data_IF_490342782149
#
_entry.id   IF_490342782149
#
_cell.length_a   1.000
_cell.length_b   1.000
_cell.length_c   1.000
_cell.angle_alpha   90.00
_cell.angle_beta   90.00
_cell.angle_gamma   90.00
#
_symmetry.space_group_name_H-M   'P 1'
#
loop_
_entity.id
_entity.type
_entity.pdbx_description
1 polymer ?
#
# COMPACT_ATOMS: atom_id res chain seq x y z
N UNK A 1 -2.71 27.93 9.46
CA UNK A 1 -3.20 26.81 9.53
C UNK A 1 -3.11 26.31 11.24
N UNK A 2 -3.74 25.09 11.67
CA UNK A 2 -3.58 24.79 13.66
C UNK A 2 -2.39 24.59 14.05
N UNK A 3 -1.49 25.32 14.79
CA UNK A 3 -0.36 24.98 15.11
C UNK A 3 -0.69 23.30 15.40
N UNK A 4 0.66 22.65 15.05
CA UNK A 4 0.65 21.06 15.75
C UNK A 4 1.07 20.90 17.33
N UNK A 5 -0.43 20.92 18.21
CA UNK A 5 -0.51 20.46 20.04
C UNK A 5 0.33 19.27 20.09
N UNK A 6 -0.16 18.12 19.03
CA UNK A 6 0.14 16.96 19.58
C UNK A 6 0.88 16.17 18.51
N UNK A 7 1.25 14.96 18.48
CA UNK A 7 2.28 14.18 17.55
C UNK A 7 2.18 12.91 18.07
N UNK A 8 1.60 11.75 17.19
CA UNK A 8 1.37 10.49 17.78
C UNK A 8 2.78 9.65 16.76
N UNK A 9 3.31 9.26 17.35
CA UNK A 9 4.26 8.34 16.32
C UNK A 9 3.66 6.76 16.56
N UNK A 10 3.32 6.40 15.09
CA UNK A 10 2.69 4.94 14.84
C UNK A 10 4.13 4.59 14.40
N UNK A 11 4.07 3.15 15.15
CA UNK A 11 4.91 1.93 14.57
C UNK A 11 4.19 1.17 14.94
N UNK A 12 3.89 -0.23 13.10
CA UNK A 12 3.99 -1.54 13.24
C UNK A 12 5.16 -2.08 13.79
N UNK A 13 4.25 -4.11 14.69
CA UNK A 13 5.85 -4.06 14.64
C UNK A 13 5.10 -5.65 14.26
N UNK A 14 6.05 -6.48 14.05
CA UNK A 14 5.75 -8.07 13.74
C UNK A 14 6.91 -8.93 14.12
N UNK A 15 7.45 -9.15 14.89
CA UNK A 15 8.27 -10.58 15.07
C UNK A 15 9.59 -9.59 14.94
N UNK A 16 9.61 -8.48 16.06
CA UNK A 16 10.37 -7.65 15.93
C UNK A 16 11.61 -7.64 17.41
N UNK A 17 11.62 -8.59 18.36
CA UNK A 17 11.77 -8.70 19.66
C UNK A 17 13.67 -8.15 19.62
N UNK A 18 14.46 -8.50 18.59
CA UNK A 18 15.93 -8.13 18.58
C UNK A 18 15.79 -6.50 18.59
N UNK A 19 15.04 -5.86 17.82
CA UNK A 19 15.30 -4.00 17.45
C UNK A 19 14.61 -3.34 18.63
N UNK A 20 13.42 -4.11 19.60
CA UNK A 20 12.53 -3.08 20.67
C UNK A 20 13.29 -2.24 21.32
N UNK A 21 14.53 -2.89 21.79
CA UNK A 21 15.12 -1.80 22.55
C UNK A 21 16.25 -0.79 22.12
N UNK A 22 16.47 -1.25 21.15
CA UNK A 22 16.56 -0.03 20.36
C UNK A 22 16.00 1.16 19.50
N UNK A 23 15.00 0.89 19.22
CA UNK A 23 13.39 1.21 18.84
C UNK A 23 13.11 2.44 20.05
N UNK A 24 12.92 2.07 21.36
CA UNK A 24 12.49 2.41 21.91
C UNK A 24 14.01 3.44 23.04
N UNK A 25 14.83 3.66 23.28
CA UNK A 25 15.70 4.38 22.93
C UNK A 25 16.09 5.45 22.15
N UNK A 26 15.65 5.28 20.50
CA UNK A 26 15.84 6.61 19.62
C UNK A 26 14.32 7.29 19.50
N UNK A 27 13.50 6.27 20.23
CA UNK A 27 11.99 7.06 20.01
C UNK A 27 12.34 7.96 21.30
N UNK A 28 12.59 7.73 22.38
CA UNK A 28 13.12 8.69 23.56
C UNK A 28 13.85 9.85 23.32
N UNK A 29 14.60 9.70 22.71
CA UNK A 29 15.80 10.29 22.63
C UNK A 29 15.15 11.26 21.25
N UNK A 30 14.36 10.52 20.88
CA UNK A 30 13.65 12.08 19.64
C UNK A 30 12.97 13.09 20.15
N UNK A 31 11.54 12.55 21.14
CA UNK A 31 10.82 13.68 22.13
C UNK A 31 11.60 14.18 22.63
N UNK A 32 12.95 14.00 22.85
CA UNK A 32 13.51 15.45 24.08
C UNK A 32 14.05 16.13 23.47
N UNK A 33 14.38 16.21 22.00
CA UNK A 33 14.32 17.01 20.73
C UNK A 33 13.49 17.93 20.13
N UNK A 34 12.06 17.76 20.02
CA UNK A 34 10.75 17.90 19.76
C UNK A 34 10.15 18.86 21.11
N UNK A 35 9.76 20.27 20.92
CA UNK A 35 9.06 21.08 21.60
C UNK A 35 7.87 20.50 21.09
N UNK A 36 7.01 19.82 21.07
CA UNK A 36 5.76 19.34 21.14
C UNK A 36 5.29 18.25 21.67
N UNK A 37 4.20 17.35 22.60
CA UNK A 37 3.51 17.02 23.26
C UNK A 37 3.84 15.27 22.12
N UNK A 38 4.52 14.30 22.67
CA UNK A 38 5.07 13.23 21.61
C UNK A 38 4.12 11.95 22.48
N UNK A 39 2.86 11.05 21.50
CA UNK A 39 2.38 10.18 22.47
C UNK A 39 2.89 8.81 21.15
N UNK A 40 3.18 7.80 21.61
CA UNK A 40 3.75 6.38 20.95
C UNK A 40 2.51 5.64 21.04
N UNK A 41 2.43 5.17 19.89
CA UNK A 41 1.51 4.09 19.20
C UNK A 41 1.89 3.02 18.93
N UNK A 42 2.27 1.92 19.31
CA UNK A 42 2.69 0.23 19.01
C UNK A 42 1.44 -0.24 18.32
N UNK A 43 1.90 -1.00 16.92
CA UNK A 43 0.84 -1.55 16.91
C UNK A 43 1.48 -3.53 16.11
N UNK A 44 1.29 -4.18 17.69
CA UNK A 44 1.53 -5.87 17.60
C UNK A 44 0.69 -6.22 16.12
N UNK A 45 1.35 -6.86 15.37
CA UNK A 45 0.36 -7.27 14.19
C UNK A 45 0.66 -8.95 14.21
N UNK A 46 -0.17 -9.44 15.90
CA UNK A 46 -0.07 -10.56 16.08
C UNK A 46 1.25 -11.72 15.95
N UNK A 47 2.52 -10.89 16.34
CA UNK A 47 3.49 -11.57 16.77
C UNK A 47 4.01 -12.89 17.44
N UNK A 48 4.27 -14.07 17.22
CA UNK A 48 4.30 -14.95 17.91
C UNK A 48 5.42 -15.53 18.44
N UNK A 49 6.35 -14.07 18.30
CA UNK A 49 7.52 -14.31 19.14
C UNK A 49 7.73 -13.00 20.62
N UNK A 50 8.59 -13.12 21.27
CA UNK A 50 8.05 -12.39 22.48
C UNK A 50 7.88 -11.06 22.48
N UNK A 51 7.65 -10.05 20.97
CA UNK A 51 7.80 -8.53 21.29
C UNK A 51 6.22 -8.10 21.88
N UNK A 52 5.43 -8.92 21.55
CA UNK A 52 4.02 -8.78 22.54
C UNK A 52 4.20 -7.88 23.82
N UNK A 53 4.81 -9.27 24.58
CA UNK A 53 5.26 -9.43 26.09
C UNK A 53 6.53 -8.31 26.50
N UNK A 54 7.16 -8.04 25.26
CA UNK A 54 8.17 -6.97 26.05
C UNK A 54 7.32 -5.79 25.26
N UNK A 55 6.73 -5.61 24.55
CA UNK A 55 6.27 -4.20 24.48
C UNK A 55 5.40 -3.69 25.85
N UNK A 56 4.41 -5.09 26.11
CA UNK A 56 3.78 -4.88 27.16
C UNK A 56 4.32 -4.25 28.52
N UNK A 57 5.44 -4.81 29.14
CA UNK A 57 6.35 -4.90 29.86
C UNK A 57 6.88 -3.79 30.13
N UNK A 58 7.23 -3.21 28.68
CA UNK A 58 7.71 -1.90 28.50
C UNK A 58 7.07 -0.44 28.39
N UNK A 59 6.10 -0.50 28.30
CA UNK A 59 4.85 0.67 28.24
C UNK A 59 4.12 0.75 29.43
N UNK A 60 3.96 0.32 30.11
CA UNK A 60 3.05 0.02 31.41
C UNK A 60 3.48 1.13 32.10
N UNK A 61 2.48 1.63 33.06
CA UNK A 61 2.96 3.21 33.71
C UNK A 61 3.74 4.23 33.23
N UNK A 62 2.98 4.05 31.52
CA UNK A 62 3.68 5.23 31.27
C UNK A 62 2.78 6.17 29.86
N UNK A 63 2.25 7.16 30.44
CA UNK A 63 1.11 7.33 30.23
C UNK A 63 1.15 7.87 28.21
N UNK A 64 2.85 8.17 27.75
CA UNK A 64 2.63 8.90 26.93
C UNK A 64 2.71 7.11 25.67
N UNK A 65 2.71 6.00 25.96
CA UNK A 65 2.72 4.82 25.43
C UNK A 65 1.43 4.36 25.59
N UNK A 66 0.93 3.61 23.89
CA UNK A 66 -0.08 3.09 23.92
C UNK A 66 0.31 2.04 22.80
N UNK A 67 -0.23 0.34 23.21
CA UNK A 67 -0.37 -0.09 22.04
C UNK A 67 -2.07 -1.39 21.88
N UNK A 68 -1.48 -1.25 20.73
CA UNK A 68 -2.70 -2.40 20.39
C UNK A 68 -1.74 -3.67 19.87
N UNK A 69 -3.16 -4.88 20.18
CA UNK A 69 -2.05 -6.18 19.76
C UNK A 69 -3.56 -6.72 19.27
N UNK A 70 -2.82 -7.19 17.63
CA UNK A 70 -3.98 -7.75 16.88
C UNK A 70 -4.23 -9.07 17.03
N UNK A 71 -5.42 -9.67 16.91
CA UNK A 71 -5.28 -11.22 17.27
C UNK A 71 -4.71 -12.14 16.22
N UNK A 72 -3.91 -12.13 15.13
CA UNK A 72 -3.25 -12.47 14.32
C UNK A 72 -2.33 -11.64 13.42
N UNK A 73 -1.37 -11.87 12.57
CA UNK A 73 -1.12 -11.22 11.01
C UNK A 73 -1.96 -11.45 10.40
N UNK A 74 -2.16 -9.64 10.18
CA UNK A 74 -3.08 -9.41 9.28
C UNK A 74 -2.19 -8.30 7.96
N UNK A 75 -1.04 -8.19 8.47
CA UNK A 75 -0.29 -7.54 7.13
C UNK A 75 0.21 -6.28 7.86
N UNK A 76 1.10 -5.47 7.20
CA UNK A 76 2.03 -4.13 7.61
C UNK A 76 0.90 -3.12 7.08
N UNK A 77 0.29 -2.95 5.66
CA UNK A 77 -0.46 -2.23 5.91
C UNK A 77 -1.92 -2.02 7.00
N UNK A 78 -2.47 -3.78 7.23
CA UNK A 78 -4.10 -3.37 8.08
C UNK A 78 -3.14 -3.03 9.82
N UNK A 79 -1.49 -3.23 9.91
CA UNK A 79 -1.70 -2.68 11.44
C UNK A 79 -1.38 -1.62 11.29
N UNK A 80 -1.22 -1.07 10.70
CA UNK A 80 -0.99 0.56 10.16
C UNK A 80 -2.50 1.18 10.44
N UNK A 81 -3.69 0.50 9.19
CA UNK A 81 -4.90 1.29 9.58
C UNK A 81 -5.01 0.58 11.14
N UNK A 82 -4.92 -0.09 11.83
CA UNK A 82 -5.22 -0.14 12.98
C UNK A 82 -5.18 0.52 13.59
N UNK A 83 -3.48 1.09 13.85
CA UNK A 83 -3.53 2.20 14.33
C UNK A 83 -4.23 3.87 14.30
N UNK A 84 -4.04 3.93 12.50
CA UNK A 84 -4.74 5.01 12.41
C UNK A 84 -6.12 5.16 12.69
N UNK A 85 -7.21 4.33 12.74
CA UNK A 85 -8.35 4.46 13.73
C UNK A 85 -8.31 4.51 15.12
N UNK A 86 -7.13 3.92 15.60
CA UNK A 86 -6.70 4.07 17.24
C UNK A 86 -6.62 5.86 17.56
N UNK A 87 -6.21 6.70 16.80
CA UNK A 87 -5.53 7.90 17.10
C UNK A 87 -6.66 8.63 17.70
N UNK A 88 -6.18 9.59 18.93
CA UNK A 88 -6.94 10.04 20.00
C UNK A 88 -6.98 11.20 19.18
N UNK A 89 -8.56 11.90 18.97
CA UNK A 89 -8.66 13.05 18.71
C UNK A 89 -8.24 14.18 18.82
N UNK A 90 -7.56 14.28 19.63
CA UNK A 90 -6.61 15.92 19.83
C UNK A 90 -4.99 15.63 19.22
N UNK A 91 -5.01 14.46 18.91
CA UNK A 91 -3.38 14.34 17.68
C UNK A 91 -3.79 15.01 16.79
N UNK A 92 -2.90 16.45 16.80
CA UNK A 92 -2.41 17.08 15.49
C UNK A 92 -2.11 16.47 14.00
N UNK A 93 -1.15 15.46 14.22
CA UNK A 93 -0.32 14.89 13.23
C UNK A 93 -0.06 13.38 13.74
N UNK A 94 0.20 12.60 12.73
CA UNK A 94 0.15 11.11 12.97
C UNK A 94 2.13 10.85 11.99
N UNK A 95 3.13 10.39 12.54
CA UNK A 95 4.43 10.14 12.10
C UNK A 95 4.22 8.46 12.06
N UNK A 96 4.05 8.21 10.80
CA UNK A 96 4.37 6.23 10.66
C UNK A 96 5.83 6.00 10.52
N UNK A 97 5.93 4.95 11.04
CA UNK A 97 7.71 4.78 10.84
C UNK A 97 7.51 3.36 11.14
N UNK A 98 8.53 2.54 9.98
CA UNK A 98 8.82 1.04 9.95
C UNK A 98 9.37 0.98 11.21
N UNK A 99 9.50 -0.13 12.19
CA UNK A 99 9.78 -0.59 13.30
C UNK A 99 11.20 -1.25 13.36
N UNK A 100 11.66 -1.65 12.02
CA UNK A 100 12.73 -2.25 11.85
C UNK A 100 14.45 -1.05 12.05
N UNK A 101 13.90 0.31 11.83
CA UNK A 101 14.34 1.33 12.18
C UNK A 101 15.72 1.55 10.97
N UNK A 102 15.19 1.43 9.54
CA UNK A 102 15.41 1.80 8.23
C UNK A 102 15.45 2.91 8.28
N UNK A 103 14.11 3.35 8.86
CA UNK A 103 13.67 4.93 7.94
C UNK A 103 14.03 5.54 8.98
N UNK A 104 14.80 6.77 9.59
CA UNK A 104 15.71 7.60 10.72
C UNK A 104 14.36 8.05 11.33
N UNK A 105 14.10 8.05 12.71
CA UNK A 105 13.09 8.74 13.03
C UNK A 105 13.34 10.34 13.44
N UNK A 106 14.37 10.60 13.24
CA UNK A 106 15.30 11.89 13.83
C UNK A 106 14.80 13.05 12.69
N UNK A 107 14.29 12.38 11.14
CA UNK A 107 13.92 13.24 10.44
C UNK A 107 12.81 13.91 11.33
N UNK A 108 11.83 13.59 11.65
CA UNK A 108 10.58 13.82 12.74
C UNK A 108 10.74 15.30 12.58
N UNK A 109 11.38 15.89 13.22
CA UNK A 109 11.71 17.81 13.21
C UNK A 109 11.81 18.44 11.58
N UNK A 110 12.65 17.83 10.75
CA UNK A 110 12.39 18.19 9.78
C UNK A 110 10.83 18.28 8.75
N UNK A 111 10.42 17.27 9.10
CA UNK A 111 8.69 16.59 8.83
C UNK A 111 8.03 17.94 9.22
N UNK A 112 8.13 17.80 11.02
CA UNK A 112 7.26 19.21 10.91
C UNK A 112 7.61 20.30 10.50
N UNK A 113 8.24 20.72 10.44
CA UNK A 113 8.89 22.24 9.66
C UNK A 113 8.51 22.12 8.47
N UNK A 114 8.31 21.20 7.72
CA UNK A 114 7.85 20.93 6.26
C UNK A 114 5.94 21.15 6.52
N UNK A 115 5.99 20.13 7.21
CA UNK A 115 4.34 20.15 7.49
C UNK A 115 3.88 21.78 7.90
N UNK A 116 4.32 22.44 9.12
CA UNK A 116 4.08 23.90 9.14
C UNK A 116 3.90 24.76 8.08
N UNK A 117 4.76 24.70 6.54
CA UNK A 117 4.84 25.80 5.72
C UNK A 117 3.81 25.25 5.21
N UNK A 118 2.59 24.36 5.68
CA UNK A 118 1.37 24.36 4.64
C UNK A 118 1.08 23.21 4.26
N UNK A 119 1.55 22.18 4.36
CA UNK A 119 1.66 20.46 4.16
C UNK A 119 0.84 20.01 4.35
N UNK A 120 0.09 19.21 4.16
CA UNK A 120 -1.02 18.24 5.06
C UNK A 120 -0.02 16.59 4.88
N UNK A 121 0.49 16.57 3.98
CA UNK A 121 1.18 15.01 4.00
C UNK A 121 2.93 15.21 3.73
N UNK A 122 3.54 14.89 4.51
CA UNK A 122 5.11 15.12 4.43
C UNK A 122 5.61 13.50 4.34
N UNK A 123 6.77 13.19 3.13
CA UNK A 123 6.67 11.88 3.14
C UNK A 123 8.44 11.69 2.88
N UNK A 124 8.82 10.32 3.07
CA UNK A 124 10.30 10.06 2.99
C UNK A 124 10.37 9.88 1.68
N UNK A 125 11.56 10.33 0.75
CA UNK A 125 11.93 9.49 -0.58
C UNK A 125 13.49 9.38 -0.42
N UNK A 126 13.74 7.79 -1.01
CA UNK A 126 14.78 7.44 -1.08
C UNK A 126 15.70 8.07 -1.69
N UNK A 127 16.70 8.37 -1.28
CA UNK A 127 17.84 9.21 -2.46
C UNK A 127 18.44 8.51 -3.33
N UNK A 128 18.48 6.72 -2.96
CA UNK A 128 19.78 5.58 -3.70
C UNK A 128 18.45 4.18 -3.48
N UNK A 129 18.05 3.64 -4.53
CA UNK A 129 17.96 2.51 -4.31
C UNK A 129 19.33 1.74 -5.10
N UNK A 130 20.03 1.25 -4.72
CA UNK A 130 21.02 -0.02 -5.33
C UNK A 130 20.14 -1.26 -5.54
N UNK A 131 19.65 -0.94 -6.98
CA UNK A 131 18.96 -2.17 -7.94
C UNK A 131 20.01 -2.53 -8.76
N UNK A 132 19.76 -3.81 -9.44
CA UNK A 132 20.09 -3.87 -10.78
C UNK A 132 19.33 -3.48 -11.72
N UNK A 133 19.73 -3.40 -12.93
CA UNK A 133 19.28 -2.37 -13.84
C UNK A 133 18.07 -3.17 -14.77
N UNK A 134 17.79 -3.68 -14.47
CA UNK A 134 16.38 -4.52 -15.06
C UNK A 134 15.47 -4.60 -13.91
N UNK A 135 15.57 -4.26 -12.73
CA UNK A 135 14.73 -4.06 -11.64
C UNK A 135 14.24 -2.59 -11.86
N UNK A 136 14.99 -1.56 -12.05
CA UNK A 136 14.89 -0.08 -12.53
C UNK A 136 14.10 -0.22 -13.36
N UNK A 137 14.76 -0.95 -14.98
CA UNK A 137 13.57 -0.49 -15.98
C UNK A 137 11.99 -1.09 -15.49
N UNK A 138 11.98 -2.54 -15.07
CA UNK A 138 10.86 -2.70 -14.69
C UNK A 138 9.95 -1.54 -14.00
N UNK A 139 10.49 -0.92 -12.79
CA UNK A 139 9.97 -0.34 -11.94
C UNK A 139 9.40 1.33 -13.04
N UNK A 140 10.51 1.84 -13.67
CA UNK A 140 9.77 2.62 -14.82
C UNK A 140 9.14 2.57 -15.64
N UNK A 141 8.81 0.97 -15.92
CA UNK A 141 7.74 0.84 -16.95
C UNK A 141 6.59 0.84 -16.09
N UNK A 142 6.69 0.39 -15.08
CA UNK A 142 5.52 -0.01 -14.04
C UNK A 142 4.95 1.71 -13.87
N UNK A 143 5.63 2.04 -13.26
CA UNK A 143 5.20 3.60 -12.69
C UNK A 143 4.70 4.84 -13.99
N UNK A 144 5.33 4.30 -15.03
CA UNK A 144 5.17 5.10 -16.46
C UNK A 144 3.40 4.75 -16.72
N UNK A 145 3.18 3.27 -16.37
CA UNK A 145 1.65 2.81 -16.76
C UNK A 145 0.92 3.61 -15.75
N UNK A 146 1.26 3.12 -14.67
CA UNK A 146 0.46 3.79 -13.54
C UNK A 146 0.08 5.62 -13.35
N UNK A 147 1.56 6.34 -13.83
CA UNK A 147 1.06 7.49 -14.09
C UNK A 147 0.23 8.15 -15.00
N UNK A 148 0.38 7.12 -16.09
CA UNK A 148 -0.71 7.46 -17.94
C UNK A 148 -2.28 6.73 -17.48
N UNK A 149 -2.24 5.80 -16.45
CA UNK A 149 -3.37 5.03 -16.59
C UNK A 149 -4.47 5.17 -15.01
N UNK A 150 -3.71 5.96 -13.97
CA UNK A 150 -4.00 5.67 -12.66
C UNK A 150 -4.82 7.68 -12.73
N UNK A 151 -5.78 7.59 -11.90
CA UNK A 151 -6.24 8.90 -12.34
C UNK A 151 -5.53 9.84 -10.91
N UNK A 152 -5.04 8.99 -9.89
CA UNK A 152 -3.66 9.55 -8.83
C UNK A 152 -2.32 9.63 -9.55
N UNK A 153 -1.72 11.13 -8.97
CA UNK A 153 -0.52 11.05 -9.07
C UNK A 153 0.36 10.45 -7.81
N UNK A 154 0.88 9.15 -7.83
CA UNK A 154 1.78 8.53 -6.69
C UNK A 154 2.93 9.55 -6.90
N UNK A 155 3.33 9.84 -5.60
CA UNK A 155 5.07 10.03 -5.98
C UNK A 155 5.84 8.88 -6.05
N UNK A 156 6.79 8.68 -6.72
CA UNK A 156 7.60 7.67 -7.57
C UNK A 156 8.51 7.65 -5.90
N UNK A 157 9.50 6.30 -5.62
CA UNK A 157 9.70 6.45 -4.14
C UNK A 157 9.36 7.03 -2.69
N UNK A 158 8.34 7.40 -2.93
CA UNK A 158 7.79 7.23 -1.55
C UNK A 158 7.25 6.32 -0.85
N UNK A 159 7.63 5.84 0.39
CA UNK A 159 7.33 4.89 1.26
C UNK A 159 6.51 4.83 2.27
N UNK A 160 6.02 4.51 3.30
CA UNK A 160 5.04 4.81 4.16
C UNK A 160 5.70 5.55 5.07
N UNK A 161 6.48 5.75 5.20
CA UNK A 161 7.42 6.63 6.49
C UNK A 161 6.95 8.03 5.90
N UNK A 162 6.18 8.56 6.83
CA UNK A 162 5.89 9.53 6.03
C UNK A 162 4.98 10.35 7.68
N UNK A 163 4.55 11.97 7.85
CA UNK A 163 3.74 12.68 8.66
C UNK A 163 2.65 12.99 7.69
N UNK A 164 1.16 12.92 8.53
CA UNK A 164 -0.08 13.44 7.80
C UNK A 164 -0.88 14.02 8.95
N UNK A 165 -1.26 14.77 8.93
CA UNK A 165 -2.49 15.30 9.68
C UNK A 165 -3.47 15.17 9.99
N UNK A 166 -4.25 15.04 11.31
CA UNK A 166 -5.25 14.48 11.86
C UNK A 166 -6.28 14.81 10.12
N UNK A 167 -6.29 15.53 9.92
CA UNK A 167 -7.58 15.85 8.82
C UNK A 167 -7.02 14.46 7.59
N UNK A 168 -5.66 14.23 7.17
CA UNK A 168 -6.16 13.31 6.16
C UNK A 168 -5.73 11.68 6.98
N UNK A 169 -5.61 11.52 8.27
CA UNK A 169 -5.99 10.59 9.27
C UNK A 169 -7.81 10.00 9.15
N UNK A 170 -8.59 11.32 9.26
CA UNK A 170 -9.86 11.20 9.09
C UNK A 170 -10.16 10.82 7.65
N UNK A 171 -10.01 11.47 6.67
CA UNK A 171 -10.20 10.71 5.52
C UNK A 171 -9.49 9.08 5.17
N UNK A 172 -8.23 8.50 5.49
CA UNK A 172 -8.02 7.61 5.42
C UNK A 172 -8.85 6.47 6.06
N UNK A 173 -9.38 6.86 7.09
CA UNK A 173 -10.38 5.98 8.00
C UNK A 173 -12.01 6.23 7.73
N UNK A 174 -12.29 7.21 6.61
CA UNK A 174 -13.34 7.34 6.13
C UNK A 174 -13.64 6.22 5.04
N UNK A 175 -12.46 5.95 4.33
CA UNK A 175 -12.30 5.30 2.95
C UNK A 175 -12.64 3.68 3.11
N UNK A 176 -13.62 3.31 2.66
CA UNK A 176 -13.98 2.01 3.19
C UNK A 176 -13.33 0.67 2.49
N UNK A 177 -12.24 0.17 1.51
CA UNK A 177 -11.96 0.29 1.04
C UNK A 177 -10.79 -1.13 1.74
N UNK A 178 -10.98 -2.43 1.06
CA UNK A 178 -10.98 -3.64 2.25
C UNK A 178 -9.16 -3.87 1.68
N UNK A 179 -9.08 -3.68 0.62
CA UNK A 179 -7.60 -3.90 0.08
C UNK A 179 -6.92 -2.43 0.38
N UNK A 180 -6.47 -2.59 1.47
CA UNK A 180 -5.25 -0.77 1.86
C UNK A 180 -4.31 -1.05 1.14
N UNK A 181 -3.95 -0.26 0.42
CA UNK A 181 -2.84 0.22 -0.49
C UNK A 181 -2.93 1.85 -0.32
N UNK A 182 -2.45 1.96 1.74
CA UNK A 182 -2.53 3.22 2.08
C UNK A 182 -1.56 4.13 1.32
N UNK A 183 -0.25 4.34 0.37
CA UNK A 183 0.22 4.62 -0.11
C UNK A 183 -0.48 5.39 -1.24
N UNK A 184 -1.07 4.50 -1.93
CA UNK A 184 -2.57 5.11 -2.80
C UNK A 184 -3.55 5.74 -2.43
N UNK A 185 -4.06 5.32 -1.37
CA UNK A 185 -4.93 6.01 -0.50
C UNK A 185 -4.94 7.22 0.20
N UNK A 186 -3.62 7.96 0.40
CA UNK A 186 -2.81 8.96 0.78
C UNK A 186 -2.69 9.57 -0.55
N UNK A 187 -2.26 9.53 -1.56
CA UNK A 187 -2.26 10.12 -2.28
C UNK A 187 -3.38 10.84 -3.39
N UNK A 188 -4.40 9.63 -3.10
CA UNK A 188 -6.09 9.92 -3.78
C UNK A 188 -6.54 11.17 -2.77
N UNK A 189 -6.36 11.49 -1.92
CA UNK A 189 -7.10 12.07 -0.63
C UNK A 189 -7.10 13.32 -1.33
N UNK A 190 -5.81 13.95 -2.36
CA UNK A 190 -5.55 14.96 -2.80
C UNK A 190 -5.03 16.68 -1.70
N UNK A 191 -4.44 16.13 -0.63
CA UNK A 191 -3.94 17.23 -0.22
C UNK A 191 -2.73 17.80 -0.43
N UNK A 192 -2.50 19.02 -0.01
CA UNK A 192 -1.08 19.25 -0.27
C UNK A 192 0.22 18.43 0.39
N UNK A 193 0.81 18.13 -0.49
CA UNK A 193 1.79 16.51 -0.24
C UNK A 193 3.74 17.37 -0.81
N UNK A 194 4.48 16.93 0.28
CA UNK A 194 5.41 17.46 0.16
C UNK A 194 6.58 15.85 0.19
N UNK A 195 7.49 15.96 -0.39
CA UNK A 195 8.43 14.89 -0.37
C UNK A 195 9.75 15.28 0.16
N UNK A 196 10.91 14.59 0.97
CA UNK A 196 11.87 14.71 2.03
C UNK A 196 12.92 13.82 1.31
N UNK A 197 14.02 14.18 0.65
CA UNK A 197 14.75 13.27 0.53
C UNK A 197 15.62 12.77 1.67
N UNK A 198 15.85 11.20 1.66
CA UNK A 198 16.75 11.08 2.82
C UNK A 198 17.62 9.77 2.59
N UNK A 199 18.66 9.09 2.92
CA UNK A 199 19.32 8.27 2.79
C UNK A 199 19.09 7.24 3.56
N UNK A 200 18.60 5.91 3.16
CA UNK A 200 17.52 4.87 4.27
C UNK A 200 19.15 3.86 4.65
N UNK A 201 19.18 3.77 5.72
CA UNK A 201 19.58 3.20 6.57
C UNK A 201 20.00 1.58 6.54
N UNK A 202 21.25 0.97 6.54
CA UNK A 202 21.01 -0.44 6.29
C UNK A 202 20.40 -1.16 7.45
N UNK A 203 19.63 -2.23 7.26
CA UNK A 203 18.82 -3.12 8.45
C UNK A 203 19.88 -3.59 9.13
N UNK A 204 19.42 -3.64 10.52
CA UNK A 204 20.25 -3.73 11.63
C UNK A 204 19.96 -5.54 12.15
N UNK A 205 18.87 -5.42 11.87
CA UNK A 205 18.74 -7.45 12.10
C UNK A 205 17.50 -8.11 10.93
N UNK A 206 17.54 -9.09 10.18
CA UNK A 206 16.84 -9.72 9.70
C UNK A 206 17.13 -9.80 8.35
N UNK A 207 15.96 -10.75 7.71
CA UNK A 207 16.14 -11.52 5.67
C UNK A 207 15.40 -10.22 5.66
N UNK A 208 15.55 -10.14 4.27
CA UNK A 208 14.65 -9.23 2.92
C UNK A 208 13.10 -10.31 3.37
N UNK A 209 11.97 -9.60 3.81
CA UNK A 209 11.04 -10.45 3.63
C UNK A 209 10.48 -10.38 2.58
N UNK A 210 10.67 -9.54 1.87
CA UNK A 210 10.41 -9.06 0.23
C UNK A 210 10.64 -10.25 -0.92
N UNK A 211 10.27 -11.53 -0.52
CA UNK A 211 10.11 -12.12 -2.43
C UNK A 211 9.62 -11.30 -3.78
N UNK A 212 10.17 -11.75 -4.29
CA UNK A 212 9.62 -11.42 -5.98
C UNK A 212 8.55 -11.60 -6.06
N UNK A 213 7.70 -12.73 -5.62
CA UNK A 213 6.27 -12.74 -5.24
C UNK A 213 5.46 -11.59 -4.51
N UNK A 214 6.08 -11.48 -3.83
CA UNK A 214 5.27 -10.41 -2.73
C UNK A 214 5.75 -8.71 -3.79
N UNK A 215 6.84 -8.19 -4.21
CA UNK A 215 6.88 -7.14 -5.28
C UNK A 215 5.62 -6.85 -6.42
N UNK A 216 5.21 -8.57 -6.95
CA UNK A 216 4.45 -8.75 -8.19
C UNK A 216 2.97 -8.49 -7.40
N UNK A 217 2.74 -9.19 -6.67
CA UNK A 217 1.62 -8.87 -5.71
C UNK A 217 1.38 -7.24 -5.36
N UNK A 218 2.31 -6.71 -5.02
CA UNK A 218 1.77 -5.31 -4.59
C UNK A 218 1.83 -4.28 -6.34
N UNK A 219 2.59 -4.83 -6.97
CA UNK A 219 2.04 -3.99 -8.54
C UNK A 219 0.82 -4.73 -8.98
N UNK A 220 0.42 -5.53 -8.74
CA UNK A 220 -0.78 -6.31 -9.26
C UNK A 220 -1.85 -5.85 -8.39
N UNK A 221 -1.56 -5.32 -6.78
CA UNK A 221 -2.95 -4.99 -6.10
C UNK A 221 -2.65 -3.24 -6.34
N UNK A 222 -1.69 -2.48 -6.46
CA UNK A 222 -1.59 -1.20 -7.20
C UNK A 222 -2.06 -1.17 -8.47
N UNK A 223 -2.74 -1.90 -9.52
CA UNK A 223 -2.62 -1.29 -10.94
C UNK A 223 -4.23 -2.05 -10.71
N UNK A 224 -4.77 -3.02 -10.50
CA UNK A 224 -6.55 -3.24 -10.16
C UNK A 224 -6.62 -2.24 -9.41
N UNK A 225 -6.03 -1.92 -8.25
CA UNK A 225 -7.17 -1.23 -7.46
C UNK A 225 -6.97 0.83 -8.13
N UNK A 226 -6.29 1.10 -8.69
CA UNK A 226 -6.32 2.30 -8.75
C UNK A 226 -6.26 2.68 -10.42
N UNK A 227 -6.72 1.88 -11.32
CA UNK A 227 -6.53 1.65 -13.19
C UNK A 227 -7.10 0.69 -13.37
N UNK A 228 -7.97 1.64 -14.20
CA UNK A 228 -9.16 0.32 -15.36
C UNK A 228 -8.25 0.00 -16.36
N UNK A 229 -7.01 0.31 -16.64
CA UNK A 229 -5.87 -0.24 -17.54
C UNK A 229 -6.42 -2.03 -18.07
N UNK A 230 -6.67 -2.36 -16.67
CA UNK A 230 -6.50 -4.25 -17.00
C UNK A 230 -8.13 -4.41 -18.14
N UNK A 231 -9.62 -3.55 -17.85
CA UNK A 231 -10.45 -3.88 -18.32
C UNK A 231 -10.14 -3.04 -19.60
N UNK A 232 -9.71 -1.94 -20.19
CA UNK A 232 -9.48 -0.93 -20.92
C UNK A 232 -8.71 -2.25 -22.14
N UNK A 233 -7.94 -2.94 -21.90
CA UNK A 233 -6.78 -3.84 -22.36
C UNK A 233 -7.92 -4.92 -23.21
N UNK A 234 -8.89 -5.45 -22.00
CA UNK A 234 -9.16 -6.32 -23.02
C UNK A 234 -10.65 -5.94 -24.21
N UNK A 235 -11.01 -5.09 -23.86
CA UNK A 235 -12.19 -4.14 -24.59
C UNK A 235 -11.13 -3.89 -26.21
N UNK A 236 -9.61 -3.42 -25.76
CA UNK A 236 -9.06 -2.84 -27.11
C UNK A 236 -8.79 -4.26 -27.71
N UNK A 237 -8.13 -5.56 -26.84
CA UNK A 237 -8.15 -6.59 -27.49
C UNK A 237 -9.27 -6.93 -27.94
N UNK A 238 -10.53 -7.52 -27.55
CA UNK A 238 -11.60 -7.52 -28.20
C UNK A 238 -11.33 -7.18 -29.39
N UNK A 239 -11.72 -5.63 -29.42
CA UNK A 239 -11.99 -5.10 -30.76
C UNK A 239 -10.86 -5.66 -31.99
N UNK A 240 -9.30 -5.54 -31.65
CA UNK A 240 -8.72 -5.55 -32.62
C UNK A 240 -9.23 -6.85 -33.01
N UNK A 241 -9.95 -8.07 -32.34
CA UNK A 241 -10.10 -9.47 -32.38
C UNK A 241 -11.26 -9.36 -33.64
N UNK A 242 -12.09 -8.60 -33.34
CA UNK A 242 -13.13 -8.95 -34.38
C UNK A 242 -13.14 -8.25 -35.50
N UNK A 243 -12.29 -7.09 -35.84
CA UNK A 243 -12.17 -6.19 -36.89
C UNK A 243 -11.35 -7.12 -38.27
N UNK A 244 -10.05 -8.12 -37.80
CA UNK A 244 -9.98 -8.61 -38.60
C UNK A 244 -10.84 -10.04 -38.96
N UNK A 245 -11.84 -10.37 -38.26
CA UNK A 245 -12.66 -11.21 -38.32
C UNK A 245 -13.68 -11.41 -39.12
N UNK A 246 -14.03 -10.06 -39.29
CA UNK A 246 -15.28 -9.40 -40.20
C UNK A 246 -14.58 -9.32 -42.01
N UNK A 247 -13.39 -8.90 -41.75
CA UNK A 247 -12.77 -8.68 -43.02
C UNK A 247 -12.61 -10.03 -43.34
N UNK A 248 -12.11 -11.01 -42.69
CA UNK A 248 -11.67 -12.33 -43.45
C UNK A 248 -12.78 -13.01 -44.11
N UNK A 249 -14.19 -12.86 -43.05
CA UNK A 249 -15.67 -12.94 -43.53
C UNK A 249 -15.89 -12.83 -44.56
N UNK A 250 -15.98 -11.37 -44.86
CA UNK A 250 -16.31 -10.79 -46.15
C UNK A 250 -15.70 -10.84 -47.62
N UNK A 251 -14.19 -11.40 -47.34
CA UNK A 251 -13.51 -12.25 -48.83
C UNK A 251 -13.60 -13.34 -48.68
N UNK A 252 -14.40 -13.93 -47.79
CA UNK A 252 -13.99 -15.62 -47.85
C UNK A 252 -15.94 -15.36 -48.74
N UNK A 253 -16.65 -14.66 -48.24
CA UNK A 253 -17.95 -14.81 -48.54
C UNK A 253 -18.33 -14.34 -50.39
N UNK A 254 -17.18 -13.01 -50.64
CA UNK A 254 -16.70 -12.62 -51.59
C UNK A 254 -16.47 -13.54 -52.56
N UNK A 255 -15.50 -14.36 -51.99
CA UNK A 255 -15.10 -15.68 -52.93
C UNK A 255 -15.80 -16.73 -53.33
N UNK A 256 -16.09 -16.97 -52.57
CA UNK A 256 -16.95 -18.13 -52.84
C UNK A 256 -18.36 -17.68 -53.48
N UNK A 257 -19.41 -16.37 -53.90
CA UNK A 257 -20.27 -15.90 -54.81
C UNK A 257 -19.72 -15.75 -55.42
N UNK A 258 -18.68 -15.21 -55.86
CA UNK A 258 -17.86 -15.18 -57.29
C UNK A 258 -17.26 -16.06 -57.73
N UNK A 259 -16.58 -16.90 -57.17
CA UNK A 259 -15.42 -17.54 -58.04
C UNK A 259 -16.07 -19.03 -57.76
N UNK A 260 -17.22 -19.54 -56.42
CA UNK A 260 -17.40 -20.70 -56.44
C UNK A 260 -16.53 -21.74 -55.88
N UNK A 261 -15.15 -21.10 -55.25
CA UNK A 261 -14.44 -21.97 -54.53
C UNK A 261 -14.50 -21.57 -53.21
N UNK A 262 -14.25 -22.26 -52.49
CA UNK A 262 -14.03 -22.15 -50.53
C UNK A 262 -12.79 -22.71 -50.26
N UNK A 263 -12.24 -21.73 -49.38
CA UNK A 263 -10.84 -21.82 -49.14
C UNK A 263 -10.96 -22.90 -48.55
N UNK A 264 -9.61 -23.91 -48.63
CA UNK A 264 -9.01 -24.68 -47.63
C UNK A 264 -8.96 -24.65 -46.51
N UNK A 265 -9.39 -24.77 -45.25
CA UNK A 265 -9.60 -23.80 -44.28
C UNK A 265 -9.32 -24.44 -42.79
N UNK A 266 -9.03 -25.34 -42.41
CA UNK A 266 -9.16 -26.48 -41.18
C UNK A 266 -8.44 -26.36 -40.46
N UNK A 267 -7.07 -25.67 -40.72
CA UNK A 267 -6.01 -24.70 -40.09
C UNK A 267 -6.13 -23.91 -39.46
N UNK A 268 -6.76 -22.57 -40.07
CA UNK A 268 -6.97 -21.68 -40.16
C UNK A 268 -8.43 -21.29 -38.92
N UNK A 269 -9.22 -22.65 -39.33
CA UNK A 269 -10.64 -22.42 -38.14
C UNK A 269 -9.80 -22.98 -36.61
N UNK A 270 -9.33 -24.31 -36.89
CA UNK A 270 -8.41 -24.35 -35.19
C UNK A 270 -7.66 -23.29 -34.29
N UNK A 271 -7.28 -22.83 -35.54
CA UNK A 271 -6.31 -21.69 -34.66
C UNK A 271 -6.48 -20.39 -34.32
N UNK A 272 -7.94 -19.99 -35.21
CA UNK A 272 -9.32 -19.22 -34.64
C UNK A 272 -10.04 -19.39 -33.66
N UNK A 273 -10.37 -20.67 -33.25
CA UNK A 273 -11.12 -21.12 -32.27
C UNK A 273 -10.27 -20.77 -31.29
N UNK A 274 -8.50 -21.44 -31.45
CA UNK A 274 -7.63 -21.83 -29.82
C UNK A 274 -7.30 -19.92 -29.59
N UNK A 275 -7.00 -19.54 -30.93
CA UNK A 275 -6.65 -18.07 -30.32
C UNK A 275 -7.90 -17.19 -29.63
N UNK A 276 -9.26 -16.92 -30.00
CA UNK A 276 -10.08 -16.21 -29.29
C UNK A 276 -10.94 -16.88 -28.33
N UNK A 277 -10.57 -18.69 -27.79
CA UNK A 277 -11.38 -19.34 -26.67
C UNK A 277 -9.92 -18.49 -25.88
N UNK A 278 -8.73 -18.58 -25.81
CA UNK A 278 -7.34 -17.70 -25.19
C UNK A 278 -8.07 -16.26 -24.64
N UNK A 279 -8.01 -15.55 -25.65
CA UNK A 279 -8.68 -14.59 -25.17
C UNK A 279 -9.84 -14.36 -24.24
N UNK A 280 -11.06 -15.28 -24.80
CA UNK A 280 -11.98 -14.87 -24.16
C UNK A 280 -12.10 -15.81 -22.46
N UNK A 281 -11.25 -16.92 -22.22
CA UNK A 281 -10.82 -17.13 -20.84
C UNK A 281 -10.14 -16.52 -20.07
N UNK A 282 -8.76 -15.55 -20.77
CA UNK A 282 -7.67 -14.53 -19.94
C UNK A 282 -8.67 -13.18 -19.87
N UNK A 283 -10.17 -12.85 -20.98
CA UNK A 283 -10.99 -11.68 -20.50
C UNK A 283 -11.55 -12.50 -19.32
N UNK A 284 -12.40 -13.56 -19.14
CA UNK A 284 -13.22 -13.99 -18.16
C UNK A 284 -12.53 -14.08 -17.01
N UNK A 285 -10.83 -14.78 -17.16
CA UNK A 285 -10.10 -14.12 -15.73
C UNK A 285 -9.97 -13.50 -14.90
N UNK A 286 -9.82 -11.69 -15.86
CA UNK A 286 -9.88 -10.39 -15.43
C UNK A 286 -11.47 -10.05 -14.56
N UNK A 287 -12.12 -10.10 -15.80
CA UNK A 287 -13.62 -9.84 -14.98
C UNK A 287 -13.66 -10.37 -13.88
N UNK A 288 -13.13 -11.84 -13.31
CA UNK A 288 -13.05 -12.77 -11.84
C UNK A 288 -12.49 -12.27 -11.25
N UNK A 289 -11.51 -11.85 -11.43
CA UNK A 289 -10.50 -10.92 -10.51
C UNK A 289 -11.22 -9.34 -10.14
N UNK A 290 -12.00 -8.49 -10.67
CA UNK A 290 -13.11 -7.68 -10.41
C UNK A 290 -14.18 -8.12 -9.57
N UNK A 291 -14.80 -9.52 -9.80
CA UNK A 291 -15.69 -10.16 -9.19
C UNK A 291 -15.39 -10.36 -7.83
N UNK A 292 -13.95 -10.72 -7.61
CA UNK A 292 -13.48 -11.66 -6.44
C UNK A 292 -13.63 -9.99 -5.63
N UNK A 293 -12.21 -9.09 -5.92
CA UNK A 293 -12.80 -7.88 -4.85
C UNK A 293 -13.74 -7.25 -4.86
N UNK A 294 -15.27 -7.24 -5.74
CA UNK A 294 -16.19 -6.57 -4.96
C UNK A 294 -16.93 -7.68 -4.08
N UNK A 295 -16.78 -9.38 -4.12
CA UNK A 295 -17.33 -9.91 -2.76
C UNK A 295 -16.30 -9.78 -2.17
N UNK A 296 -15.03 -9.31 -1.96
CA UNK A 296 -14.50 -8.88 -0.33
C UNK A 296 -15.36 -7.96 0.24
N UNK A 297 -15.10 -6.83 -0.61
CA UNK A 297 -15.52 -5.62 -0.39
C UNK A 297 -16.95 -5.41 0.08
N UNK A 298 -18.12 -6.53 -0.50
CA UNK A 298 -19.02 -6.36 -0.18
C UNK A 298 -19.72 -7.64 1.29
N UNK A 299 -18.42 -8.15 1.79
CA UNK A 299 -18.85 -9.28 3.00
C UNK A 299 -18.61 -8.43 3.86
N UNK A 300 -17.83 -6.94 4.06
CA UNK A 300 -17.56 -6.12 4.95
C UNK A 300 -17.10 -6.24 6.16
N UNK A 301 -16.30 -7.54 6.38
CA UNK A 301 -15.57 -8.51 7.27
C UNK A 301 -14.58 -7.25 8.04
N UNK A 302 -14.56 -7.18 9.32
CA UNK A 302 -13.41 -6.02 9.93
C UNK A 302 -12.10 -6.62 9.45
N UNK A 303 -11.36 -5.07 9.13
CA UNK A 303 -10.25 -5.13 8.38
C UNK A 303 -8.97 -6.04 9.37
N UNK A 304 -9.73 -5.62 10.54
CA UNK A 304 -8.36 -6.31 11.69
C UNK A 304 -9.50 -6.68 13.23
N UNK A 305 -8.90 -7.23 14.15
CA UNK A 305 -9.44 -7.78 15.56
C UNK A 305 -8.90 -7.64 16.52
N UNK A 306 -8.37 -6.73 17.31
CA UNK A 306 -7.52 -6.10 18.39
C UNK A 306 -7.79 -7.29 19.38
N UNK A 307 -7.02 -8.18 19.38
CA UNK A 307 -7.01 -9.49 20.71
C UNK A 307 -6.74 -8.31 22.28
N UNK A 308 -6.01 -7.06 22.26
CA UNK A 308 -5.84 -6.35 23.79
C UNK A 308 -5.31 -5.72 23.33
N UNK A 309 -5.33 -4.31 24.67
CA UNK A 309 -5.08 -3.04 24.20
C UNK A 309 -4.28 -2.56 25.75
N UNK A 310 -3.66 -1.61 25.26
CA UNK A 310 -2.29 -1.22 26.32
C UNK A 310 -2.77 0.60 25.77
N UNK A 311 -3.64 1.24 26.61
CA UNK A 311 -3.73 3.05 26.50
C UNK A 311 -3.14 3.62 27.57
N UNK A 312 -2.34 4.38 27.26
CA UNK A 312 -1.62 5.65 27.70
C UNK A 312 -1.01 4.75 29.55
N UNK A 313 -0.25 3.86 29.11
CA UNK A 313 0.09 3.00 30.10
C UNK A 313 -0.70 1.83 31.22
N UNK A 314 -2.03 1.70 30.78
CA UNK A 314 -3.16 0.63 31.37
C UNK A 314 -3.89 -0.26 30.61
N UNK A 315 -3.54 -1.17 31.01
CA UNK A 315 -3.95 -2.64 30.07
C UNK A 315 -5.65 -2.58 30.22
N UNK A 316 -5.95 -2.64 29.48
CA UNK A 316 -7.88 -2.49 28.94
C UNK A 316 -7.81 -3.88 28.45
N UNK A 317 -8.18 -4.17 29.32
CA UNK A 317 -8.97 -6.00 28.56
C UNK A 317 -10.24 -5.25 28.04
N UNK A 318 -10.85 -5.80 27.42
CA UNK A 318 -12.34 -6.30 26.20
C UNK A 318 -13.22 -7.14 26.81
#
# INVERSE_FOLDING_TARGET
MLPLTKVTILVPLYNEVAVLPKLFDRLIQLSNNINIPVHYLLIDDGSIDETASNISNYIIDKPNWSALFLSRNFGHSIAITAGLAAIEKDTSAVFIIDGDLQDPPELLPSFIHTMQQGNDVVYGVRKKRKESTFKKICYRVYYRLLKKFSNTQMPLDAGDFCLISNRVVRQLNSMPEESRYLRGMRSWVGFKQQGIKYERAARLSGKSKYSFTNLFKLAFNGLFNFSELPIRIIGIVGMLAIIPSFIYLFITLYKKLVFGTVPEGFTALIFAIVLFSGVQLLSLGIIGEYVLRIFFQVKQRPLFIVKSKIIKGQLIDE
#
